data_IF_335549926872
#
_entry.id   IF_335549926872
#
_cell.length_a   1.000
_cell.length_b   1.000
_cell.length_c   1.000
_cell.angle_alpha   90.00
_cell.angle_beta   90.00
_cell.angle_gamma   90.00
#
_symmetry.space_group_name_H-M   'P 1'
#
loop_
_entity.id
_entity.type
_entity.pdbx_description
1 polymer ?
#
# COMPACT_ATOMS: atom_id res chain seq x y z
N UNK A 1 -10.28 11.23 0.97
CA UNK A 1 -8.79 11.58 1.28
C UNK A 1 -8.18 11.36 0.08
N UNK A 2 -7.61 12.29 -0.77
CA UNK A 2 -6.97 12.40 -2.06
C UNK A 2 -5.32 11.59 -1.67
N UNK A 3 -4.98 10.47 -2.02
CA UNK A 3 -3.85 9.77 -1.68
C UNK A 3 -2.47 10.46 -2.72
N UNK A 4 -3.41 11.24 -3.61
CA UNK A 4 -2.03 11.54 -4.54
C UNK A 4 -1.83 13.13 -3.91
N UNK A 5 -2.22 13.76 -3.09
CA UNK A 5 -2.07 14.72 -2.17
C UNK A 5 -1.47 14.44 -0.94
N UNK A 6 -1.27 13.44 -0.71
CA UNK A 6 -0.21 13.40 0.71
C UNK A 6 1.55 13.63 0.31
N UNK A 7 1.98 14.28 1.28
CA UNK A 7 2.80 15.08 0.54
C UNK A 7 4.48 14.32 0.34
N UNK A 8 4.73 13.07 1.30
CA UNK A 8 5.31 11.72 0.75
C UNK A 8 5.00 10.95 -0.45
N UNK A 9 3.84 11.30 -0.92
CA UNK A 9 3.53 10.08 -1.73
C UNK A 9 4.20 11.07 -3.24
N UNK A 10 3.58 12.63 -3.00
CA UNK A 10 3.84 13.59 -4.33
C UNK A 10 5.75 13.87 -4.36
N UNK A 11 6.20 13.45 -3.40
CA UNK A 11 8.10 13.67 -3.23
C UNK A 11 8.37 12.31 -4.02
N UNK A 12 7.52 11.66 -3.91
CA UNK A 12 8.02 10.17 -4.53
C UNK A 12 7.70 10.22 -5.86
N UNK A 13 6.85 10.62 -6.05
CA UNK A 13 5.62 10.76 -7.96
C UNK A 13 4.83 9.28 -8.59
N UNK A 14 4.76 8.95 -6.77
CA UNK A 14 3.81 7.84 -6.94
C UNK A 14 2.39 8.24 -7.79
N UNK A 15 1.74 7.35 -8.33
CA UNK A 15 0.86 7.91 -9.39
C UNK A 15 -0.03 7.23 -9.86
N UNK A 16 -0.86 6.96 -10.09
CA UNK A 16 -2.32 6.18 -10.03
C UNK A 16 -2.24 5.65 -12.00
N UNK A 17 -2.63 4.41 -12.41
CA UNK A 17 -3.17 4.28 -13.32
C UNK A 17 -3.74 2.78 -13.21
N UNK A 18 -5.43 2.85 -13.92
CA UNK A 18 -6.04 1.64 -13.67
C UNK A 18 -6.30 1.05 -12.68
N UNK A 19 -6.40 2.36 -11.22
CA UNK A 19 -6.49 1.26 -9.75
C UNK A 19 -5.23 1.01 -9.35
N UNK A 20 -4.22 0.90 -9.98
CA UNK A 20 -2.74 0.51 -9.78
C UNK A 20 -2.06 1.65 -9.27
N UNK A 21 -1.33 1.95 -8.33
CA UNK A 21 -0.15 2.99 -8.05
C UNK A 21 1.17 2.27 -8.49
N UNK A 22 1.86 3.11 -9.17
CA UNK A 22 3.29 2.73 -9.56
C UNK A 22 4.30 3.61 -9.64
N UNK A 23 5.43 3.50 -9.99
CA UNK A 23 6.64 4.14 -9.94
C UNK A 23 7.25 3.92 -10.95
N UNK A 24 7.62 5.34 -11.49
CA UNK A 24 8.48 4.96 -12.52
C UNK A 24 10.03 4.64 -12.44
N UNK A 25 10.60 3.92 -13.28
CA UNK A 25 12.03 4.17 -13.64
C UNK A 25 13.00 5.11 -13.23
N UNK A 26 13.08 5.42 -12.43
CA UNK A 26 13.64 7.36 -12.66
C UNK A 26 15.25 7.47 -11.58
N UNK A 27 16.03 7.91 -12.03
CA UNK A 27 17.14 8.12 -10.67
C UNK A 27 17.21 8.38 -9.73
N UNK A 28 16.23 9.48 -9.39
CA UNK A 28 15.99 10.19 -7.63
C UNK A 28 15.40 9.08 -6.74
N UNK A 29 15.04 7.79 -7.42
CA UNK A 29 14.71 7.05 -6.36
C UNK A 29 15.28 5.30 -6.90
N UNK A 30 16.73 5.31 -7.33
CA UNK A 30 17.25 4.24 -7.26
C UNK A 30 18.60 4.03 -6.04
N UNK A 31 18.52 3.28 -5.84
CA UNK A 31 19.65 2.72 -5.07
C UNK A 31 21.17 2.74 -5.17
N UNK A 32 22.25 2.43 -4.93
CA UNK A 32 23.68 1.92 -4.88
C UNK A 32 24.03 1.54 -6.00
N UNK A 33 23.13 0.47 -6.53
CA UNK A 33 23.54 -0.57 -7.65
C UNK A 33 22.11 -0.28 -9.03
N UNK A 34 21.77 0.81 -9.00
CA UNK A 34 21.31 1.53 -9.83
C UNK A 34 19.72 0.85 -9.81
N UNK A 35 19.21 -0.01 -8.73
CA UNK A 35 18.05 -0.17 -8.81
C UNK A 35 16.73 0.32 -8.09
N UNK A 36 15.11 0.40 -8.33
CA UNK A 36 14.43 1.34 -7.30
C UNK A 36 14.66 0.83 -6.03
N UNK A 37 15.09 1.85 -5.20
CA UNK A 37 15.33 1.91 -3.87
C UNK A 37 14.08 0.86 -2.98
N UNK A 38 14.65 0.06 -2.25
CA UNK A 38 14.03 -0.68 -1.10
C UNK A 38 13.19 0.14 -0.55
N UNK A 39 13.47 1.34 -0.17
CA UNK A 39 12.26 2.36 0.56
C UNK A 39 11.37 2.39 0.07
N UNK A 40 11.47 3.06 -1.30
CA UNK A 40 10.78 3.35 -2.76
C UNK A 40 9.62 2.68 -2.74
N UNK A 41 10.17 0.91 -2.74
CA UNK A 41 9.22 -0.34 -3.27
C UNK A 41 8.49 -0.30 -1.57
N UNK A 42 8.57 -0.06 -0.93
CA UNK A 42 8.17 -0.31 0.54
C UNK A 42 7.28 0.98 0.70
N UNK A 43 6.95 2.43 0.39
CA UNK A 43 6.43 3.61 0.27
C UNK A 43 5.65 3.06 -0.84
N UNK A 44 5.36 2.63 -2.41
CA UNK A 44 4.23 2.02 -3.16
C UNK A 44 3.56 0.92 -2.54
N UNK A 45 4.06 0.44 -1.98
CA UNK A 45 2.99 -0.89 -1.24
C UNK A 45 2.26 -0.53 -0.25
N UNK A 46 2.82 0.27 1.11
CA UNK A 46 2.38 0.87 1.56
C UNK A 46 1.19 1.50 1.13
N UNK A 47 1.38 2.90 0.58
CA UNK A 47 0.42 3.66 -0.44
C UNK A 47 -0.56 2.97 -0.71
N UNK A 48 -0.33 2.05 -1.73
CA UNK A 48 -1.59 1.05 -2.46
C UNK A 48 -1.95 -0.02 -0.91
N UNK A 49 -1.44 0.10 -0.02
CA UNK A 49 -2.73 -0.74 0.90
C UNK A 49 -3.30 -0.20 1.45
N UNK A 50 -3.24 1.33 1.95
CA UNK A 50 -3.90 1.89 2.38
C UNK A 50 -5.19 3.02 1.49
N UNK A 51 -4.43 2.73 -0.05
CA UNK A 51 -5.91 2.64 -0.97
C UNK A 51 -6.79 1.58 -1.39
N UNK A 52 -6.43 0.80 -0.88
CA UNK A 52 -7.39 -0.41 -0.93
C UNK A 52 -8.32 0.19 0.46
N UNK A 53 -7.75 0.51 1.22
CA UNK A 53 -8.93 0.80 2.59
C UNK A 53 -9.87 1.70 2.56
N UNK A 54 -9.50 2.78 1.96
CA UNK A 54 -10.24 3.67 1.35
C UNK A 54 -11.18 3.12 0.66
N UNK A 55 -11.27 2.32 -0.49
CA UNK A 55 -12.08 1.58 -1.44
C UNK A 55 -12.72 0.67 -0.60
N UNK A 56 -12.65 0.27 -0.39
CA UNK A 56 -12.90 -0.53 0.73
C UNK A 56 -14.37 -0.41 1.53
N UNK A 57 -13.72 0.97 2.22
CA UNK A 57 -14.40 1.28 3.43
C UNK A 57 -15.10 3.03 3.04
N UNK A 58 -15.20 3.05 1.59
CA UNK A 58 -15.72 4.53 1.24
C UNK A 58 -16.84 4.95 2.86
N UNK A 59 -17.69 4.97 3.65
CA UNK A 59 -17.85 5.16 4.41
C UNK A 59 -17.73 5.68 5.46
N UNK A 60 -16.70 4.80 5.78
CA UNK A 60 -15.29 5.73 6.88
C UNK A 60 -14.60 6.59 6.97
N UNK A 61 -15.01 7.41 5.63
CA UNK A 61 -13.84 8.80 5.63
C UNK A 61 -14.50 9.91 6.20
N UNK A 62 -13.99 10.74 6.83
CA UNK A 62 -13.37 11.70 7.52
C UNK A 62 -13.69 11.44 9.23
N UNK A 63 -14.17 9.76 9.01
CA UNK A 63 -14.87 9.27 10.62
C UNK A 63 -13.86 8.43 11.62
N UNK A 64 -13.11 8.21 11.24
CA UNK A 64 -11.17 7.57 11.23
C UNK A 64 -9.78 7.44 10.93
N UNK A 65 -8.97 6.75 11.98
CA UNK A 65 -7.97 7.49 11.56
C UNK A 65 -7.37 5.95 11.37
N UNK A 66 -6.89 5.83 10.53
CA UNK A 66 -5.99 4.69 9.98
C UNK A 66 -4.54 4.89 10.36
N UNK A 67 -3.77 3.81 10.94
CA UNK A 67 -2.44 4.07 11.50
C UNK A 67 -1.86 2.98 11.01
N UNK A 68 -0.79 2.47 10.12
CA UNK A 68 0.53 1.28 9.95
C UNK A 68 0.85 1.23 11.38
N UNK A 69 0.75 -0.29 11.84
CA UNK A 69 1.21 -0.42 12.88
C UNK A 69 2.31 -1.55 12.25
N UNK A 70 2.00 -2.42 11.57
CA UNK A 70 3.33 -3.42 11.38
C UNK A 70 3.06 -3.58 9.98
N UNK A 71 4.46 -4.34 9.45
CA UNK A 71 4.50 -4.65 8.35
C UNK A 71 5.81 -5.70 7.86
N UNK A 72 5.44 -6.44 7.03
CA UNK A 72 6.17 -7.53 6.47
C UNK A 72 6.48 -7.52 4.80
N UNK A 73 7.68 -7.17 4.26
CA UNK A 73 8.29 -7.00 3.09
C UNK A 73 9.30 -7.89 3.02
N UNK A 74 9.37 -8.78 1.51
CA UNK A 74 10.34 -9.36 0.63
C UNK A 74 10.41 -9.19 -0.16
N UNK A 75 11.75 -8.79 -0.91
CA UNK A 75 12.70 -8.42 -1.99
C UNK A 75 12.79 -9.08 -2.82
N UNK A 76 12.02 -9.87 -3.61
CA UNK A 76 12.51 -11.11 -4.44
C UNK A 76 13.20 -10.94 -5.73
N UNK A 77 12.96 -9.79 -5.91
CA UNK A 77 13.80 -9.91 -7.85
C UNK A 77 13.96 -7.99 -7.90
N UNK A 78 15.27 -7.89 -8.68
CA UNK A 78 15.61 -6.90 -8.42
C UNK A 78 14.28 -6.08 -9.76
N UNK A 79 14.22 -4.30 -9.04
CA UNK A 79 12.82 -3.87 -9.53
C UNK A 79 13.91 -2.38 -10.29
N UNK A 80 14.22 -3.09 -11.78
CA UNK A 80 14.80 -1.92 -12.90
C UNK A 80 14.42 -1.55 -13.79
N UNK A 81 12.75 -1.80 -14.05
CA UNK A 81 11.75 -0.95 -14.76
C UNK A 81 10.50 -0.37 -13.90
N UNK A 82 9.52 0.05 -14.63
CA UNK A 82 8.37 0.19 -13.68
C UNK A 82 8.11 -0.72 -13.08
N UNK A 83 6.94 -0.01 -11.72
CA UNK A 83 6.93 -0.98 -11.18
C UNK A 83 5.28 -0.46 -10.41
N UNK A 84 4.45 -1.90 -10.54
CA UNK A 84 3.10 -1.02 -10.36
C UNK A 84 3.01 -2.13 -9.05
N UNK A 85 1.67 -1.58 -8.08
CA UNK A 85 1.53 -2.20 -6.66
C UNK A 85 -0.06 -2.99 -7.11
N UNK A 86 -0.44 -4.17 -6.61
CA UNK A 86 -1.72 -4.41 -6.38
C UNK A 86 -2.01 -5.26 -4.71
N UNK A 87 -3.24 -4.69 -4.28
CA UNK A 87 -3.84 -4.73 -2.70
C UNK A 87 -4.74 -5.46 -2.59
N UNK A 88 -4.85 -6.33 -1.67
CA UNK A 88 -6.02 -7.35 -1.32
C UNK A 88 -6.01 -7.97 0.15
N UNK A 89 -7.42 -7.72 0.59
CA UNK A 89 -7.40 -8.21 2.12
C UNK A 89 -8.12 -9.54 1.63
N UNK A 90 -7.83 -10.68 2.81
CA UNK A 90 -9.05 -12.00 3.15
C UNK A 90 -9.76 -11.65 3.14
N UNK A 91 -11.33 -12.58 2.49
CA UNK A 91 -12.30 -11.95 2.70
C UNK A 91 -12.73 -12.30 4.46
N UNK A 92 -12.01 -13.26 4.90
CA UNK A 92 -12.25 -13.88 6.35
C UNK A 92 -11.46 -12.79 7.36
N UNK A 93 -10.32 -12.34 6.91
CA UNK A 93 -10.28 -11.20 7.53
C UNK A 93 -10.61 -9.82 7.65
N UNK A 94 -11.38 -9.30 6.10
CA UNK A 94 -12.01 -8.26 6.16
C UNK A 94 -13.45 -8.61 7.23
N UNK A 95 -13.90 -9.38 7.02
CA UNK A 95 -14.73 -10.16 8.09
C UNK A 95 -14.63 -9.85 9.52
N UNK A 96 -13.35 -10.07 9.92
CA UNK A 96 -13.50 -10.18 11.34
C UNK A 96 -13.09 -8.71 11.73
N UNK A 97 -12.64 -7.78 10.64
CA UNK A 97 -12.24 -6.46 11.21
C UNK A 97 -13.77 -5.93 11.27
N UNK A 98 -14.59 -6.17 10.10
CA UNK A 98 -15.61 -5.17 10.40
C UNK A 98 -16.87 -5.37 11.85
N UNK A 99 -16.57 -7.25 11.64
CA UNK A 99 -16.99 -7.36 12.87
C UNK A 99 -16.76 -6.68 14.68
N UNK A 100 -15.60 -6.81 14.39
CA UNK A 100 -14.71 -6.50 15.49
C UNK A 100 -15.05 -4.56 15.61
N UNK A 101 -14.83 -4.00 14.57
CA UNK A 101 -15.07 -2.73 14.71
C UNK A 101 -16.10 -2.08 15.13
N UNK A 102 -17.28 -2.86 14.24
CA UNK A 102 -18.57 -2.55 14.46
C UNK A 102 -19.13 -2.68 16.24
N UNK A 103 -18.73 -3.57 17.03
CA UNK A 103 -18.56 -3.35 18.34
C UNK A 103 -17.76 -2.12 19.04
N UNK A 104 -16.37 -2.42 18.38
CA UNK A 104 -15.45 -1.58 19.75
C UNK A 104 -15.18 -0.31 19.08
N UNK A 105 -15.21 0.50 17.76
CA UNK A 105 -14.79 1.12 17.37
C UNK A 105 -13.83 1.51 16.61
N UNK A 106 -12.97 0.55 17.08
CA UNK A 106 -11.60 0.22 16.42
C UNK A 106 -11.36 -1.73 15.84
N UNK A 107 -10.23 -1.29 15.10
CA UNK A 107 -9.82 -2.68 14.88
C UNK A 107 -8.71 -2.87 13.88
N UNK A 108 -8.23 -3.18 13.77
CA UNK A 108 -6.89 -4.25 12.62
C UNK A 108 -6.98 -4.92 11.82
N UNK A 109 -6.35 -4.68 10.62
CA UNK A 109 -7.02 -5.27 9.35
C UNK A 109 -5.71 -5.49 8.55
N UNK A 110 -5.21 -6.57 8.04
CA UNK A 110 -3.90 -6.91 7.23
C UNK A 110 -3.98 -6.85 5.66
N UNK A 111 -3.61 -5.88 5.31
CA UNK A 111 -3.24 -6.00 3.60
C UNK A 111 -2.16 -6.42 3.04
N UNK A 112 -2.51 -7.69 1.79
CA UNK A 112 -1.68 -7.95 1.28
C UNK A 112 -1.33 -7.03 0.03
N UNK A 113 0.02 -6.86 -0.29
CA UNK A 113 0.18 -6.22 -1.77
C UNK A 113 1.57 -6.88 -2.61
N UNK A 114 1.22 -7.53 -3.89
CA UNK A 114 1.98 -7.41 -4.83
C UNK A 114 2.69 -6.56 -5.39
N UNK A 115 3.88 -6.56 -5.76
CA UNK A 115 4.75 -5.60 -6.49
C UNK A 115 4.96 -6.24 -8.05
N UNK A 116 4.37 -5.93 -9.25
CA UNK A 116 5.00 -6.26 -10.42
C UNK A 116 5.65 -5.22 -11.23
N UNK A 117 7.25 -5.46 -11.94
CA UNK A 117 7.13 -4.84 -13.46
C UNK A 117 5.89 -4.99 -14.39
N UNK A 118 7.02 -3.85 -15.40
CA UNK A 118 6.32 -3.82 -16.43
C UNK A 118 6.40 -5.94 -17.47
N UNK A 119 6.87 -6.22 -16.89
CA UNK A 119 6.62 -7.57 -17.56
C UNK A 119 6.12 -8.59 -16.56
N UNK A 120 5.46 -8.61 -15.86
CA UNK A 120 4.42 -9.18 -14.92
C UNK A 120 5.35 -9.90 -14.21
N UNK A 121 6.70 -9.51 -13.75
CA UNK A 121 7.71 -10.23 -13.27
C UNK A 121 7.33 -9.85 -11.23
N UNK A 122 7.29 -10.73 -10.31
CA UNK A 122 6.66 -10.08 -9.11
C UNK A 122 8.44 -9.91 -8.56
N UNK A 123 8.32 -8.21 -8.02
CA UNK A 123 9.40 -8.01 -7.76
C UNK A 123 9.34 -7.96 -6.09
N UNK A 124 8.09 -7.43 -5.46
CA UNK A 124 8.46 -7.73 -3.99
C UNK A 124 6.60 -7.82 -3.66
N UNK A 125 6.71 -8.68 -2.53
CA UNK A 125 5.72 -9.02 -1.78
C UNK A 125 5.80 -8.42 -0.30
N UNK A 126 4.10 -8.26 -0.09
CA UNK A 126 4.34 -7.54 1.36
C UNK A 126 2.99 -7.79 2.16
N UNK A 127 2.73 -7.17 3.18
CA UNK A 127 1.65 -7.65 4.27
C UNK A 127 1.80 -6.18 5.03
N UNK A 128 1.07 -5.56 5.40
CA UNK A 128 1.01 -4.42 6.48
C UNK A 128 -0.82 -4.75 7.44
N UNK A 129 -0.32 -4.27 8.83
CA UNK A 129 -1.42 -4.37 9.37
C UNK A 129 -1.38 -3.01 9.54
N UNK A 130 -3.12 -2.48 9.32
CA UNK A 130 -3.56 -1.25 9.64
C UNK A 130 -4.46 -1.28 10.92
N UNK A 131 -4.23 -0.42 11.78
CA UNK A 131 -5.07 -0.24 12.99
C UNK A 131 -5.95 0.82 12.52
N UNK A 132 -7.45 0.84 12.74
CA UNK A 132 -8.50 1.87 12.16
C UNK A 132 -9.17 2.09 13.62
N UNK A 133 -9.47 3.35 13.63
CA UNK A 133 -10.01 3.72 14.85
C UNK A 133 -10.79 5.14 14.58
N UNK A 134 -12.45 5.06 15.33
CA UNK A 134 -13.22 6.17 15.40
C UNK A 134 -12.05 6.82 15.59
N UNK A 135 -12.61 8.87 15.38
CA UNK A 135 -11.94 10.06 15.90
C UNK A 135 -12.44 10.23 16.74
#
# INVERSE_FOLDING_TARGET
MEISQIPFVKLLEINDEKEHLFLEYKENILNHVEMIHASAQFALAETQSGALLQELFPYLEGKVVPLLRDATIKYKKPAQKKIYASASVRDENLKKFQEFFEKKGRGSVEVNVVIKDIDDVVTTVASFVWFITKI
#
